data_IF_846407749263
#
_entry.id   IF_846407749263
#
_cell.length_a   1.000
_cell.length_b   1.000
_cell.length_c   1.000
_cell.angle_alpha   90.00
_cell.angle_beta   90.00
_cell.angle_gamma   90.00
#
_symmetry.space_group_name_H-M   'P 1'
#
loop_
_entity.id
_entity.type
_entity.pdbx_description
1 polymer ?
#
# COMPACT_ATOMS: atom_id res chain seq x y z
N UNK A 1 42.06 17.47 26.89
CA UNK A 1 41.46 16.84 28.27
C UNK A 1 39.82 16.56 27.29
N UNK A 2 39.25 15.55 27.07
CA UNK A 2 38.64 14.73 26.56
C UNK A 2 37.26 15.54 27.24
N UNK A 3 35.93 15.65 27.18
CA UNK A 3 34.97 15.04 27.46
C UNK A 3 33.88 14.88 26.07
N UNK A 4 33.56 13.38 25.67
CA UNK A 4 32.56 13.35 24.85
C UNK A 4 31.14 13.24 25.50
N UNK A 5 29.95 14.01 25.38
CA UNK A 5 29.21 14.46 24.86
C UNK A 5 28.53 12.96 24.18
N UNK A 6 27.22 12.30 25.46
CA UNK A 6 26.74 11.19 25.50
C UNK A 6 25.75 11.35 24.06
N UNK A 7 25.75 10.16 23.26
CA UNK A 7 24.88 9.79 22.03
C UNK A 7 23.55 8.80 23.06
N UNK A 8 23.03 9.76 23.60
CA UNK A 8 21.44 9.22 24.05
C UNK A 8 20.62 7.97 23.33
N UNK A 9 21.18 6.98 23.36
CA UNK A 9 20.19 5.84 22.44
C UNK A 9 18.97 5.68 22.46
N UNK A 10 18.76 5.36 21.01
CA UNK A 10 17.59 4.86 20.66
C UNK A 10 17.51 4.20 21.01
N UNK A 11 16.60 3.69 22.73
CA UNK A 11 16.15 2.75 23.15
C UNK A 11 15.25 1.98 21.76
N UNK A 12 15.90 0.63 21.47
CA UNK A 12 15.66 -0.80 20.10
C UNK A 12 14.51 -1.22 21.09
N UNK A 13 13.88 -0.83 21.91
CA UNK A 13 12.63 -1.41 22.78
C UNK A 13 11.46 -2.09 22.03
N UNK A 14 11.31 -1.33 20.95
CA UNK A 14 10.21 -1.61 19.87
C UNK A 14 11.10 -2.63 19.00
N UNK A 15 11.73 -3.30 18.86
CA UNK A 15 12.35 -4.21 17.93
C UNK A 15 11.91 -5.60 18.71
N UNK A 16 11.93 -5.95 20.10
CA UNK A 16 11.36 -7.02 20.67
C UNK A 16 9.97 -7.28 21.25
N UNK A 17 9.42 -8.03 20.42
CA UNK A 17 8.05 -8.35 20.32
C UNK A 17 7.12 -8.69 19.26
N UNK A 18 7.69 -8.57 17.83
CA UNK A 18 7.32 -9.07 16.62
C UNK A 18 7.54 -10.72 16.53
N UNK A 19 7.87 -11.03 17.43
CA UNK A 19 8.14 -12.34 17.01
C UNK A 19 7.13 -13.21 17.53
N UNK A 20 5.95 -13.19 18.00
CA UNK A 20 5.42 -14.38 18.64
C UNK A 20 3.70 -14.13 17.26
N UNK A 21 3.31 -13.27 16.36
CA UNK A 21 2.59 -13.41 15.43
C UNK A 21 3.44 -14.14 14.09
N UNK A 22 2.66 -15.29 13.58
CA UNK A 22 3.59 -15.75 12.69
C UNK A 22 3.79 -15.30 11.01
N UNK A 23 2.52 -14.15 11.22
CA UNK A 23 2.32 -14.29 9.04
C UNK A 23 3.06 -12.35 9.19
N UNK A 24 3.85 -11.66 9.76
CA UNK A 24 4.12 -10.50 9.56
C UNK A 24 5.01 -11.06 8.12
N UNK A 25 4.29 -9.79 6.88
CA UNK A 25 5.01 -9.62 5.48
C UNK A 25 5.87 -8.10 5.24
N UNK A 26 7.05 -7.75 5.53
CA UNK A 26 7.29 -6.77 5.16
C UNK A 26 7.71 -6.57 3.86
N UNK A 27 7.12 -5.28 3.32
CA UNK A 27 7.46 -4.66 1.96
C UNK A 27 8.29 -3.49 1.72
N UNK A 28 9.32 -3.63 1.29
CA UNK A 28 9.67 -2.14 0.57
C UNK A 28 9.23 -1.74 -0.18
N UNK A 29 9.00 -0.51 -0.52
CA UNK A 29 8.35 0.15 -1.51
C UNK A 29 9.04 1.33 -1.88
N UNK A 30 9.30 2.28 -2.89
CA UNK A 30 10.14 3.38 -3.41
C UNK A 30 9.22 4.36 -2.15
N UNK A 31 10.71 5.08 -1.85
CA UNK A 31 10.12 6.67 -0.91
C UNK A 31 8.91 7.44 -1.09
N UNK A 32 9.00 7.96 -2.90
CA UNK A 32 7.98 8.54 -3.58
C UNK A 32 6.53 7.77 -3.37
N UNK A 33 6.29 6.81 -3.02
CA UNK A 33 5.49 6.17 -2.89
C UNK A 33 4.54 5.82 -1.29
N UNK A 34 5.48 6.15 -0.53
CA UNK A 34 5.31 6.05 0.86
C UNK A 34 4.74 7.00 1.48
N UNK A 35 3.11 7.42 1.09
CA UNK A 35 2.55 7.92 1.36
C UNK A 35 0.70 8.03 1.41
N UNK A 36 -0.06 8.56 1.46
CA UNK A 36 -1.69 8.76 1.08
C UNK A 36 -1.91 7.32 2.64
N UNK A 37 -1.60 7.82 3.18
CA UNK A 37 -1.96 7.12 5.15
C UNK A 37 -2.98 8.21 5.83
N UNK A 38 -3.61 7.10 6.50
CA UNK A 38 -4.03 7.88 7.46
C UNK A 38 -4.40 7.28 8.97
N UNK A 39 -4.81 7.97 9.86
CA UNK A 39 -5.16 7.08 11.49
C UNK A 39 -5.88 6.08 11.45
N UNK A 40 -5.92 4.92 11.92
CA UNK A 40 -6.90 3.89 11.91
C UNK A 40 -7.73 4.58 12.47
N UNK A 41 -9.24 4.48 11.95
CA UNK A 41 -10.30 5.08 12.58
C UNK A 41 -10.44 7.09 12.84
N UNK A 42 -9.29 7.97 12.74
CA UNK A 42 -9.42 8.87 12.76
C UNK A 42 -8.34 9.49 14.09
N UNK A 43 -8.30 8.51 14.82
CA UNK A 43 -7.52 8.31 15.98
C UNK A 43 -6.82 6.68 16.60
N UNK A 44 -6.93 6.58 15.49
CA UNK A 44 -6.05 5.03 16.52
C UNK A 44 -4.32 5.34 16.43
N UNK A 45 -3.69 4.25 16.56
CA UNK A 45 -2.47 4.01 17.13
C UNK A 45 -1.51 3.73 16.58
N UNK A 46 -2.20 3.48 14.85
CA UNK A 46 -1.21 2.79 13.29
C UNK A 46 -2.21 3.85 12.85
N UNK A 47 -0.88 3.69 11.39
CA UNK A 47 -1.40 4.44 10.08
C UNK A 47 -1.80 3.25 9.28
N UNK A 48 -2.83 3.34 8.69
CA UNK A 48 -3.46 2.81 7.32
C UNK A 48 -2.83 2.89 6.10
N UNK A 49 -3.27 2.60 4.97
CA UNK A 49 -3.09 3.34 3.89
C UNK A 49 -4.44 3.35 3.44
N UNK A 50 -4.88 4.47 2.85
CA UNK A 50 -6.04 4.32 1.75
C UNK A 50 -6.36 4.03 1.47
N UNK A 51 -7.62 3.20 1.16
CA UNK A 51 -8.43 2.08 -0.07
C UNK A 51 -8.04 2.17 -1.03
N UNK A 52 -7.67 3.74 -1.67
CA UNK A 52 -7.39 3.65 -3.17
C UNK A 52 -5.84 3.46 -2.73
N UNK A 53 -5.07 3.68 -2.19
CA UNK A 53 -3.33 3.54 -2.12
C UNK A 53 -3.37 1.96 -2.08
N UNK A 54 -3.78 0.97 -1.04
CA UNK A 54 -3.92 -0.22 -1.16
C UNK A 54 -3.73 -0.83 -1.96
N UNK A 55 -5.15 -0.33 -2.54
CA UNK A 55 -5.44 -1.13 -3.87
C UNK A 55 -3.54 -0.98 -5.11
N UNK A 56 -3.31 0.21 -5.24
CA UNK A 56 -2.33 0.38 -6.04
C UNK A 56 -1.06 0.07 -5.46
N UNK A 57 -0.36 -0.39 -4.00
CA UNK A 57 0.23 -1.09 -3.51
C UNK A 57 0.09 -2.24 -3.95
N UNK A 58 -0.72 -3.04 -3.89
CA UNK A 58 -0.91 -4.46 -3.81
C UNK A 58 -0.82 -4.60 -5.21
N UNK A 59 -1.29 -3.78 -6.40
CA UNK A 59 -1.13 -3.65 -7.94
C UNK A 59 0.69 -3.62 -7.93
N UNK A 60 1.67 -2.29 -7.60
CA UNK A 60 2.35 -2.63 -7.45
C UNK A 60 3.77 -3.35 -7.04
N UNK A 61 2.98 -4.48 -5.84
CA UNK A 61 3.88 -5.17 -5.63
C UNK A 61 3.45 -6.51 -6.08
N UNK A 62 2.39 -7.10 -6.49
CA UNK A 62 2.74 -7.60 -7.82
C UNK A 62 2.90 -7.84 -9.01
N UNK A 63 3.73 -6.63 -9.50
CA UNK A 63 4.42 -6.21 -10.84
C UNK A 63 6.13 -6.56 -10.57
N UNK A 64 6.17 -6.47 -9.14
CA UNK A 64 7.83 -6.74 -8.51
C UNK A 64 7.76 -8.01 -8.06
N UNK A 65 6.60 -8.57 -7.17
CA UNK A 65 7.14 -10.02 -6.83
C UNK A 65 6.23 -11.02 -7.22
N UNK A 66 6.97 -11.88 -7.04
CA UNK A 66 6.11 -13.59 -7.42
C UNK A 66 4.63 -12.94 -7.26
N UNK A 67 3.70 -14.22 -8.03
CA UNK A 67 1.98 -14.33 -8.44
C UNK A 67 1.21 -13.96 -7.10
N UNK A 68 1.34 -13.66 -6.14
CA UNK A 68 0.55 -13.74 -4.77
C UNK A 68 -0.27 -12.46 -4.85
N UNK A 69 0.08 -11.85 -5.27
CA UNK A 69 -1.11 -10.03 -5.52
C UNK A 69 -1.40 -10.29 -6.96
N UNK A 70 -1.40 -11.35 -7.78
CA UNK A 70 -2.14 -11.42 -9.21
C UNK A 70 -3.65 -12.14 -9.39
N UNK A 71 -4.34 -12.33 -8.18
CA UNK A 71 -5.38 -12.91 -8.01
C UNK A 71 -6.09 -11.85 -6.78
N UNK A 72 -7.40 -11.17 -7.22
CA UNK A 72 -7.65 -10.58 -5.65
C UNK A 72 -9.51 -11.46 -6.15
N UNK A 73 -9.79 -12.31 -5.58
CA UNK A 73 -10.92 -13.28 -5.41
C UNK A 73 -11.58 -12.33 -5.61
N UNK A 74 -11.99 -11.17 -4.54
CA UNK A 74 -13.24 -10.46 -4.59
C UNK A 74 -13.00 -9.33 -4.17
N UNK A 75 -12.90 -7.70 -4.82
CA UNK A 75 -12.65 -6.66 -3.88
C UNK A 75 -14.10 -6.13 -3.95
N UNK A 76 -14.00 -5.37 -2.84
CA UNK A 76 -15.31 -4.89 -2.52
C UNK A 76 -14.89 -3.39 -2.26
N UNK A 77 -15.34 -2.39 -3.12
CA UNK A 77 -15.38 -0.97 -3.00
C UNK A 77 -16.36 -0.53 -2.35
N UNK A 78 -15.73 0.88 -0.95
CA UNK A 78 -17.25 1.14 -0.59
C UNK A 78 -17.42 2.31 -0.83
N UNK A 79 -18.22 3.05 -1.16
CA UNK A 79 -18.99 4.45 -1.56
C UNK A 79 -17.89 5.52 -1.86
N UNK A 80 -17.03 5.42 -0.86
CA UNK A 80 -16.02 6.58 -0.64
C UNK A 80 -14.84 6.26 -1.64
N UNK A 81 -14.90 5.13 -2.19
CA UNK A 81 -13.68 4.68 -2.58
C UNK A 81 -13.52 5.48 -4.36
N UNK A 82 -12.91 5.98 -4.87
CA UNK A 82 -12.64 6.94 -5.42
C UNK A 82 -11.08 6.37 -6.67
N UNK A 83 -12.12 5.86 -7.63
CA UNK A 83 -10.74 5.55 -8.83
C UNK A 83 -10.10 6.40 -9.61
N UNK A 84 -10.26 7.76 -9.80
CA UNK A 84 -9.83 8.49 -9.84
C UNK A 84 -8.65 8.97 -9.05
N UNK A 85 -8.57 9.14 -7.76
CA UNK A 85 -7.34 9.00 -6.95
C UNK A 85 -6.73 7.80 -6.77
N UNK A 86 -7.20 6.67 -7.25
CA UNK A 86 -6.29 5.24 -7.79
C UNK A 86 -5.74 5.31 -8.53
N UNK A 87 -5.95 6.48 -9.75
CA UNK A 87 -5.16 6.25 -10.92
C UNK A 87 -4.37 7.62 -10.85
N UNK A 88 -4.09 8.53 -10.14
CA UNK A 88 -3.52 9.50 -9.40
C UNK A 88 -2.11 9.33 -8.92
N UNK A 89 -2.52 8.00 -7.71
CA UNK A 89 -1.30 6.77 -7.24
C UNK A 89 -0.60 6.08 -8.08
N UNK A 90 -1.48 5.32 -8.85
CA UNK A 90 -0.65 4.82 -10.32
C UNK A 90 0.07 5.42 -10.93
N UNK A 91 -0.27 7.03 -10.96
CA UNK A 91 0.30 8.02 -11.89
C UNK A 91 1.89 8.43 -11.16
N UNK A 92 1.82 8.29 -10.34
CA UNK A 92 2.70 8.79 -8.97
C UNK A 92 4.24 7.72 -9.06
N UNK A 93 3.89 6.12 -9.52
CA UNK A 93 4.86 5.49 -9.53
C UNK A 93 6.09 5.81 -11.32
N UNK A 94 7.10 5.98 -10.41
CA UNK A 94 8.35 6.49 -11.39
C UNK A 94 8.74 5.59 -12.89
N UNK A 95 8.88 4.26 -12.45
CA UNK A 95 9.09 3.46 -13.60
C UNK A 95 8.17 3.43 -14.30
N UNK A 96 8.27 3.39 -15.66
CA UNK A 96 7.56 3.81 -16.40
C UNK A 96 6.87 2.32 -17.10
N UNK A 97 7.36 1.10 -16.79
CA UNK A 97 7.40 -0.23 -17.04
C UNK A 97 6.02 -0.51 -15.97
N UNK A 98 6.43 -0.38 -14.92
CA UNK A 98 5.65 -0.78 -13.34
C UNK A 98 4.69 -0.05 -13.31
N UNK A 99 4.54 1.31 -13.85
CA UNK A 99 3.28 1.98 -13.77
C UNK A 99 2.20 1.80 -14.91
N UNK A 100 2.71 1.06 -16.19
CA UNK A 100 2.15 0.98 -17.47
C UNK A 100 1.18 -0.18 -17.20
N UNK A 101 1.95 -1.41 -16.40
CA UNK A 101 1.21 -2.84 -16.12
C UNK A 101 0.29 -1.97 -14.54
N UNK A 102 0.64 -1.43 -13.84
CA UNK A 102 -0.47 -1.47 -13.00
C UNK A 102 -1.55 -0.50 -13.09
N UNK A 103 -1.65 0.43 -14.30
CA UNK A 103 -2.23 1.12 -15.06
C UNK A 103 -3.46 0.16 -15.99
N UNK A 104 -2.92 -0.78 -17.14
CA UNK A 104 -3.44 -1.64 -17.30
C UNK A 104 -4.74 -2.52 -16.24
N UNK A 105 -3.38 -2.94 -15.28
CA UNK A 105 -4.75 -3.65 -13.88
C UNK A 105 -6.21 -3.07 -13.93
N UNK A 106 -5.28 -2.02 -13.32
CA UNK A 106 -6.49 -0.98 -12.44
C UNK A 106 -7.23 -0.55 -13.47
N UNK A 107 -7.72 -0.79 -14.79
CA UNK A 107 -8.38 -0.53 -16.15
C UNK A 107 -9.43 -1.68 -15.88
N UNK A 108 -8.64 -2.72 -16.04
CA UNK A 108 -9.70 -4.40 -15.93
C UNK A 108 -10.70 -4.06 -14.69
N UNK A 109 -9.94 -3.97 -13.46
CA UNK A 109 -10.89 -4.11 -12.34
C UNK A 109 -11.86 -2.88 -12.76
N UNK A 110 -11.73 -1.40 -12.92
CA UNK A 110 -12.91 -0.76 -13.43
C UNK A 110 -13.81 -1.38 -13.80
N UNK A 111 -13.10 -2.02 -15.48
CA UNK A 111 -14.42 -1.64 -16.35
C UNK A 111 -15.20 -3.59 -15.70
N UNK A 112 -14.70 -4.75 -15.04
CA UNK A 112 -15.18 -5.43 -14.03
C UNK A 112 -16.12 -4.81 -13.46
N UNK A 113 -16.14 -4.20 -12.76
CA UNK A 113 -16.78 -2.97 -11.32
C UNK A 113 -17.86 -2.54 -12.26
N UNK A 114 -17.71 -1.83 -13.36
CA UNK A 114 -18.91 -1.43 -14.06
C UNK A 114 -20.10 -2.47 -14.34
N UNK A 115 -19.53 -3.78 -15.45
CA UNK A 115 -19.96 -4.55 -15.64
C UNK A 115 -21.16 -5.50 -14.68
N UNK A 116 -20.70 -5.40 -13.57
CA UNK A 116 -20.67 -6.34 -12.49
C UNK A 116 -22.53 -5.22 -12.30
N UNK A 117 -22.07 -4.32 -12.02
CA UNK A 117 -23.14 -3.30 -11.19
C UNK A 117 -23.99 -2.53 -12.28
N UNK A 118 -23.59 -3.13 -13.84
CA UNK A 118 -24.83 -2.73 -14.87
C UNK A 118 -25.75 -4.04 -14.93
N UNK A 119 -25.54 -5.18 -14.04
CA UNK A 119 -26.51 -6.52 -14.30
C UNK A 119 -26.91 -6.86 -13.16
N UNK A 120 -26.89 -5.88 -11.87
CA UNK A 120 -27.65 -6.21 -10.28
C UNK A 120 -27.87 -5.01 -10.58
#
# INVERSE_FOLDING_TARGET
TDTTGNNSGFDNSYKKNLYKDRNIFIHQILPVLFDGFDWYRGRGSFLIAEPEKALIDSLYLSARKKKQFRYFPELFFPESFSFKKAKEWAGKIPDPRIRSYVKKKLTGIVENFYIRNKFD
#
